data_IF_211639971639
#
_entry.id   IF_211639971639
#
_cell.length_a   1.000
_cell.length_b   1.000
_cell.length_c   1.000
_cell.angle_alpha   90.00
_cell.angle_beta   90.00
_cell.angle_gamma   90.00
#
_symmetry.space_group_name_H-M   'P 1'
#
loop_
_entity.id
_entity.type
_entity.pdbx_description
1 polymer ?
#
# COMPACT_ATOMS: atom_id res chain seq x y z
N UNK A 1 -18.38 -17.86 -12.12
CA UNK A 1 -16.52 -17.96 -12.79
C UNK A 1 -15.57 -18.97 -12.66
N UNK A 2 -15.54 -19.02 -11.40
CA UNK A 2 -15.21 -20.60 -10.73
C UNK A 2 -14.95 -21.69 -11.64
N UNK A 3 -16.60 -22.03 -11.98
CA UNK A 3 -16.89 -23.44 -13.25
C UNK A 3 -16.06 -22.99 -14.48
N UNK A 4 -16.05 -21.88 -15.29
CA UNK A 4 -15.26 -21.52 -16.54
C UNK A 4 -14.02 -21.81 -16.39
N UNK A 5 -13.13 -21.34 -15.40
CA UNK A 5 -11.63 -21.05 -15.43
C UNK A 5 -11.70 -22.70 -15.38
N UNK A 6 -11.93 -23.95 -14.33
CA UNK A 6 -11.94 -24.81 -14.20
C UNK A 6 -12.05 -25.68 -15.30
N UNK A 7 -13.03 -25.49 -16.48
CA UNK A 7 -13.24 -25.77 -17.77
C UNK A 7 -12.17 -25.75 -18.83
N UNK A 8 -11.63 -24.42 -18.48
CA UNK A 8 -10.22 -24.15 -19.08
C UNK A 8 -9.00 -24.96 -19.28
N UNK A 9 -9.26 -25.10 -17.47
CA UNK A 9 -7.95 -25.93 -17.07
C UNK A 9 -8.26 -27.20 -17.19
N UNK A 10 -9.28 -27.75 -17.04
CA UNK A 10 -9.33 -29.30 -18.08
C UNK A 10 -9.57 -29.36 -19.11
N UNK A 11 -9.65 -28.22 -20.16
CA UNK A 11 -9.88 -28.47 -21.18
C UNK A 11 -9.54 -29.70 -22.49
N UNK A 12 -10.15 -30.79 -22.61
CA UNK A 12 -9.88 -32.64 -23.17
C UNK A 12 -9.95 -32.02 -24.48
N UNK A 13 -10.04 -30.65 -25.14
CA UNK A 13 -9.62 -30.62 -26.84
C UNK A 13 -8.09 -30.91 -26.84
N UNK A 14 -7.87 -30.61 -28.09
CA UNK A 14 -6.47 -30.60 -28.59
C UNK A 14 -6.89 -30.02 -30.30
N UNK A 15 -5.36 -29.53 -30.38
CA UNK A 15 -5.10 -28.64 -32.02
C UNK A 15 -6.26 -27.83 -32.13
N UNK A 16 -6.69 -27.27 -33.39
CA UNK A 16 -7.88 -26.27 -33.84
C UNK A 16 -8.58 -25.97 -32.76
N UNK A 17 -9.39 -27.37 -32.21
CA UNK A 17 -10.49 -27.57 -31.60
C UNK A 17 -10.82 -27.29 -30.11
N UNK A 18 -9.29 -27.18 -29.59
CA UNK A 18 -9.07 -26.65 -28.41
C UNK A 18 -8.51 -24.88 -28.57
N UNK A 19 -8.39 -24.51 -29.45
CA UNK A 19 -8.44 -23.13 -29.42
C UNK A 19 -9.94 -22.68 -29.69
N UNK A 20 -10.55 -22.64 -30.17
CA UNK A 20 -12.10 -22.68 -30.15
C UNK A 20 -12.63 -22.59 -29.54
N UNK A 21 -12.37 -23.78 -28.22
CA UNK A 21 -12.84 -23.82 -27.20
C UNK A 21 -12.77 -22.76 -25.99
N UNK A 22 -11.68 -22.65 -25.72
CA UNK A 22 -10.62 -21.83 -25.18
C UNK A 22 -11.23 -20.00 -25.69
N UNK A 23 -11.18 -20.10 -26.84
CA UNK A 23 -11.86 -18.88 -27.32
C UNK A 23 -13.18 -18.38 -26.89
N UNK A 24 -13.99 -19.27 -27.04
CA UNK A 24 -15.69 -19.65 -26.41
C UNK A 24 -15.44 -19.35 -24.76
N UNK A 25 -14.42 -19.99 -24.08
CA UNK A 25 -14.68 -19.71 -22.87
C UNK A 25 -13.94 -18.42 -22.28
N UNK A 26 -13.16 -17.50 -23.10
CA UNK A 26 -12.76 -15.99 -22.84
C UNK A 26 -14.26 -15.55 -22.96
N UNK A 27 -14.28 -15.83 -24.17
CA UNK A 27 -15.85 -14.96 -24.19
C UNK A 27 -16.88 -14.97 -23.22
N UNK A 28 -17.27 -16.24 -22.59
CA UNK A 28 -17.87 -17.07 -21.73
C UNK A 28 -17.53 -15.66 -20.10
N UNK A 29 -16.10 -15.82 -20.26
CA UNK A 29 -15.61 -14.71 -18.62
C UNK A 29 -15.67 -13.76 -18.97
N UNK A 30 -16.03 -13.04 -20.09
CA UNK A 30 -15.78 -11.89 -20.27
C UNK A 30 -17.28 -11.40 -20.32
N UNK A 31 -18.26 -12.13 -20.58
CA UNK A 31 -19.77 -11.68 -20.56
C UNK A 31 -20.55 -11.80 -19.14
N UNK A 32 -19.95 -13.05 -18.25
CA UNK A 32 -20.22 -12.98 -16.83
C UNK A 32 -19.40 -11.57 -15.91
N UNK A 33 -18.64 -11.56 -16.18
CA UNK A 33 -17.78 -10.31 -15.99
C UNK A 33 -18.23 -8.87 -16.03
N UNK A 34 -18.78 -9.06 -17.16
CA UNK A 34 -19.50 -7.23 -17.72
C UNK A 34 -21.09 -7.76 -16.80
N UNK A 35 -21.80 -8.64 -17.35
CA UNK A 35 -22.98 -8.87 -16.54
C UNK A 35 -22.97 -8.24 -14.85
N UNK A 36 -21.79 -8.67 -14.12
CA UNK A 36 -21.43 -8.50 -12.67
C UNK A 36 -21.35 -6.77 -12.79
N UNK A 37 -20.71 -6.38 -13.22
CA UNK A 37 -20.41 -4.60 -13.67
C UNK A 37 -21.33 -4.08 -13.59
N UNK A 38 -22.74 -4.76 -15.12
CA UNK A 38 -23.56 -4.30 -15.30
C UNK A 38 -25.10 -3.64 -14.26
N UNK A 39 -25.21 -5.01 -13.61
CA UNK A 39 -26.28 -6.01 -13.09
C UNK A 39 -26.63 -5.75 -11.50
N UNK A 40 -24.92 -5.16 -10.82
CA UNK A 40 -24.96 -4.37 -9.53
C UNK A 40 -25.67 -3.57 -9.29
N UNK A 41 -26.52 -3.34 -8.34
CA UNK A 41 -26.83 -1.41 -7.87
C UNK A 41 -25.54 -1.16 -7.55
N UNK A 42 -25.31 -0.17 -7.88
CA UNK A 42 -24.37 1.32 -8.14
C UNK A 42 -24.30 1.14 -6.15
N UNK A 43 -23.50 0.67 -5.54
CA UNK A 43 -22.88 1.05 -3.84
C UNK A 43 -21.73 2.10 -5.04
N UNK A 44 -22.32 3.57 -4.23
CA UNK A 44 -21.65 4.90 -4.83
C UNK A 44 -19.98 4.40 -5.02
N UNK A 45 -20.12 3.79 -3.98
CA UNK A 45 -18.32 3.20 -3.04
C UNK A 45 -17.85 2.81 -3.25
N UNK A 46 -18.01 1.19 -4.24
CA UNK A 46 -17.08 0.44 -4.19
C UNK A 46 -16.57 -0.36 -5.47
N UNK A 47 -16.77 0.67 -6.99
CA UNK A 47 -16.65 0.14 -8.25
C UNK A 47 -15.93 0.76 -8.87
N UNK A 48 -14.81 1.86 -8.34
CA UNK A 48 -14.14 2.84 -9.17
C UNK A 48 -12.78 1.98 -8.60
N UNK A 49 -12.12 1.04 -9.45
CA UNK A 49 -10.26 1.52 -9.78
C UNK A 49 -10.06 2.94 -9.67
N UNK A 50 -9.04 3.20 -9.01
CA UNK A 50 -8.34 4.31 -9.00
C UNK A 50 -8.18 4.37 -10.86
N UNK A 51 -8.69 5.97 -11.45
CA UNK A 51 -8.36 6.35 -12.50
C UNK A 51 -6.58 6.01 -12.33
N UNK A 52 -6.25 5.84 -14.10
CA UNK A 52 -4.29 6.28 -13.59
C UNK A 52 -3.44 7.52 -13.66
N UNK A 53 -4.85 8.50 -13.85
CA UNK A 53 -4.03 10.02 -13.42
C UNK A 53 -4.20 9.50 -11.91
N UNK A 54 -4.97 9.26 -11.50
CA UNK A 54 -5.62 9.21 -9.84
C UNK A 54 -4.28 8.04 -8.79
N UNK A 55 -3.79 6.86 -9.62
CA UNK A 55 -2.93 6.44 -9.13
C UNK A 55 -1.73 7.13 -9.27
N UNK A 56 -1.10 7.87 -10.26
CA UNK A 56 0.05 8.59 -10.46
C UNK A 56 -0.52 9.81 -9.15
N UNK A 57 -1.33 10.54 -9.12
CA UNK A 57 -1.43 11.47 -8.05
C UNK A 57 -1.26 10.51 -6.80
N UNK A 58 -1.55 9.54 -6.18
CA UNK A 58 -1.43 8.90 -4.94
C UNK A 58 -0.26 8.46 -4.78
N UNK A 59 0.69 7.96 -5.94
CA UNK A 59 2.65 7.67 -5.95
C UNK A 59 2.87 9.10 -5.81
N UNK A 60 2.43 10.02 -6.36
CA UNK A 60 3.16 11.66 -5.93
C UNK A 60 3.24 11.79 -4.76
N UNK A 61 1.93 11.51 -3.66
CA UNK A 61 1.72 11.95 -2.74
C UNK A 61 2.13 11.43 -1.92
N UNK A 62 2.95 9.43 -1.85
CA UNK A 62 3.77 9.42 -1.12
C UNK A 62 5.52 10.01 -1.24
N UNK A 63 5.82 10.29 -2.75
CA UNK A 63 6.83 10.97 -2.75
C UNK A 63 6.74 12.12 -1.70
N UNK A 64 5.67 13.16 -1.50
CA UNK A 64 5.72 14.28 -0.70
C UNK A 64 5.88 14.20 1.08
N UNK A 65 4.90 13.21 1.08
CA UNK A 65 5.59 12.67 2.28
C UNK A 65 6.66 11.87 2.86
N UNK A 66 7.33 11.33 1.60
CA UNK A 66 8.93 10.59 2.21
C UNK A 66 9.33 12.18 1.99
N UNK A 67 9.25 12.97 1.16
CA UNK A 67 10.94 13.99 1.52
C UNK A 67 10.21 14.89 2.37
N UNK A 68 8.97 15.04 3.11
CA UNK A 68 8.70 15.91 4.56
C UNK A 68 8.54 14.67 5.52
N UNK A 69 9.57 13.71 6.04
CA UNK A 69 9.38 12.79 6.77
C UNK A 69 9.27 13.11 7.88
N UNK A 70 9.78 14.43 8.67
CA UNK A 70 10.21 14.56 9.85
C UNK A 70 8.75 15.97 10.18
N UNK A 71 8.13 16.63 9.13
CA UNK A 71 7.35 17.17 8.96
C UNK A 71 6.08 17.26 7.90
N UNK A 72 5.01 16.67 7.97
CA UNK A 72 4.48 16.09 7.16
C UNK A 72 3.09 17.12 6.50
N UNK A 73 2.67 17.19 5.15
CA UNK A 73 1.41 17.59 5.01
C UNK A 73 0.59 17.46 6.11
N UNK A 74 -0.69 18.53 6.81
CA UNK A 74 -1.46 17.56 6.55
C UNK A 74 -2.53 16.73 5.71
N UNK A 75 -3.33 15.67 5.92
CA UNK A 75 -4.00 15.37 4.85
C UNK A 75 -4.96 15.83 3.82
N UNK A 76 -5.79 17.00 4.51
CA UNK A 76 -6.14 17.95 3.34
C UNK A 76 -5.03 18.47 2.10
N UNK A 77 -4.20 19.72 3.08
CA UNK A 77 -3.17 19.78 2.49
C UNK A 77 -2.30 18.94 1.85
N UNK A 78 -1.95 17.84 1.81
CA UNK A 78 -1.38 16.95 0.99
C UNK A 78 -2.21 16.27 -0.37
N UNK A 79 -3.61 16.23 -0.05
CA UNK A 79 -4.95 16.12 -0.90
C UNK A 79 -4.91 17.23 -2.12
N UNK A 80 -4.95 18.76 -1.32
CA UNK A 80 -4.43 19.64 -2.28
C UNK A 80 -3.83 19.29 -3.40
N UNK A 81 -2.64 19.49 -2.45
CA UNK A 81 -1.39 19.77 -3.15
C UNK A 81 -1.13 18.57 -4.82
N UNK A 82 -1.50 17.66 -4.35
CA UNK A 82 -1.56 16.68 -5.33
C UNK A 82 -2.63 16.94 -6.33
N UNK A 83 -4.08 16.98 -6.16
CA UNK A 83 -5.11 17.63 -6.86
C UNK A 83 -6.10 16.71 -6.88
N UNK A 84 -6.29 15.60 -5.57
CA UNK A 84 -7.16 14.42 -5.64
C UNK A 84 -7.99 15.07 -4.02
N UNK A 85 -9.11 14.71 -3.77
CA UNK A 85 -10.44 15.11 -2.58
C UNK A 85 -9.65 14.03 -1.81
N UNK A 86 -9.67 14.26 -0.41
CA UNK A 86 -9.35 13.42 0.93
C UNK A 86 -10.06 11.97 0.67
N UNK A 87 -11.58 11.81 0.28
CA UNK A 87 -11.46 10.48 -0.03
C UNK A 87 -10.68 9.60 -0.97
N UNK A 88 -10.53 10.56 -1.94
CA UNK A 88 -9.79 9.56 -3.47
C UNK A 88 -8.31 9.40 -2.60
N UNK A 89 -7.59 10.26 -1.78
CA UNK A 89 -6.58 10.06 -1.20
C UNK A 89 -6.50 9.16 0.35
N UNK A 90 -7.51 9.14 0.81
CA UNK A 90 -7.47 7.15 1.65
C UNK A 90 -7.82 6.57 1.46
N UNK A 91 -8.41 6.56 0.37
CA UNK A 91 -9.38 5.60 -0.47
C UNK A 91 -7.73 4.93 -1.00
N UNK A 92 -7.11 6.08 -2.22
CA UNK A 92 -5.78 4.92 -2.43
C UNK A 92 -4.99 4.38 -1.75
N UNK A 93 -4.47 5.13 -0.79
CA UNK A 93 -3.53 5.07 0.11
C UNK A 93 -3.55 2.96 0.26
N UNK A 94 -5.00 3.17 0.76
CA UNK A 94 -5.65 1.87 1.35
C UNK A 94 -5.54 1.03 -0.05
N UNK A 95 -6.05 1.22 -1.33
CA UNK A 95 -5.51 0.45 -2.39
C UNK A 95 -4.27 0.12 -2.97
N UNK A 96 -3.44 1.10 -3.07
CA UNK A 96 -1.99 0.73 -3.60
C UNK A 96 -1.33 0.46 -2.19
N UNK A 97 -1.46 0.85 -1.23
CA UNK A 97 -0.52 0.76 0.14
C UNK A 97 -0.85 0.01 1.12
N UNK A 98 -1.91 -0.91 1.23
CA UNK A 98 -2.65 -1.38 2.45
C UNK A 98 -3.09 -0.75 3.63
N UNK A 99 -2.94 0.85 3.64
CA UNK A 99 -3.04 1.69 4.81
C UNK A 99 -3.57 2.85 4.43
N UNK A 100 -3.75 3.49 5.74
CA UNK A 100 -3.76 4.95 6.00
C UNK A 100 -2.68 5.89 5.31
N UNK A 101 -2.89 6.71 5.04
CA UNK A 101 -1.66 7.69 4.44
C UNK A 101 -0.70 8.17 5.68
N UNK A 102 -1.18 7.99 7.12
CA UNK A 102 -0.13 8.54 7.97
C UNK A 102 0.21 6.85 8.69
N UNK A 103 -1.03 6.25 8.63
CA UNK A 103 -0.20 4.48 8.61
C UNK A 103 1.08 4.48 7.90
N UNK A 104 1.20 4.40 6.60
CA UNK A 104 2.21 4.68 5.71
C UNK A 104 3.63 5.11 6.18
N UNK A 105 3.18 6.59 6.33
CA UNK A 105 4.13 7.37 7.13
C UNK A 105 4.73 6.63 7.95
N UNK A 106 4.43 6.12 9.31
CA UNK A 106 4.43 5.74 10.54
C UNK A 106 5.16 4.20 10.36
N UNK A 107 4.98 3.65 9.31
CA UNK A 107 5.78 2.84 9.07
C UNK A 107 6.95 2.71 8.35
N UNK A 108 7.07 3.55 7.84
CA UNK A 108 8.27 4.64 7.01
C UNK A 108 9.26 4.61 7.64
N UNK A 109 8.89 5.83 8.56
CA UNK A 109 9.70 6.79 9.41
C UNK A 109 10.27 5.40 10.82
N UNK A 110 9.57 4.36 11.34
CA UNK A 110 9.94 2.98 12.04
C UNK A 110 10.89 2.31 11.02
N UNK A 111 11.13 2.17 9.76
CA UNK A 111 11.80 1.39 9.31
C UNK A 111 13.01 2.08 8.81
N UNK A 112 12.87 3.59 8.63
CA UNK A 112 14.04 4.52 8.61
C UNK A 112 15.11 4.57 9.75
N UNK A 113 14.17 4.74 11.09
CA UNK A 113 14.79 4.78 12.35
C UNK A 113 15.26 3.49 12.46
N UNK A 114 14.98 1.96 12.10
CA UNK A 114 16.18 1.25 11.86
C UNK A 114 17.07 1.05 11.40
N UNK A 115 17.22 1.83 10.00
CA UNK A 115 18.26 1.59 9.58
C UNK A 115 19.04 2.56 10.00
N UNK A 116 18.75 3.62 10.83
CA UNK A 116 20.05 4.69 11.32
C UNK A 116 20.54 4.01 12.54
N UNK A 117 19.71 3.25 13.43
CA UNK A 117 20.23 2.55 14.55
C UNK A 117 21.05 1.55 14.34
N UNK A 118 21.05 0.81 12.56
CA UNK A 118 21.80 -0.25 12.30
C UNK A 118 23.20 0.25 12.22
N UNK A 119 23.04 1.53 11.58
CA UNK A 119 24.66 2.64 11.35
C UNK A 119 25.28 2.90 12.92
N UNK A 120 24.74 3.20 13.48
CA UNK A 120 25.30 3.38 15.05
C UNK A 120 25.61 4.94 15.19
N UNK A 121 25.43 5.68 14.34
CA UNK A 121 26.32 6.95 14.31
C UNK A 121 25.31 7.89 15.55
N UNK A 122 23.92 7.49 15.44
CA UNK A 122 23.09 8.60 16.43
C UNK A 122 22.63 7.98 17.57
N UNK A 123 22.42 8.67 18.75
CA UNK A 123 21.65 7.88 20.02
C UNK A 123 20.02 7.50 19.23
N UNK A 124 19.62 6.94 20.05
CA UNK A 124 18.28 6.34 19.93
C UNK A 124 17.17 7.51 19.85
N UNK A 125 17.48 8.95 20.88
CA UNK A 125 16.59 9.66 21.27
C UNK A 125 16.98 10.89 19.99
N UNK A 126 17.83 10.71 19.02
CA UNK A 126 18.53 11.45 17.90
C UNK A 126 17.74 11.04 17.07
N UNK A 127 18.12 9.45 16.72
CA UNK A 127 16.85 8.61 15.54
C UNK A 127 15.10 9.31 15.46
N UNK A 128 14.68 8.99 16.70
CA UNK A 128 13.68 9.77 16.76
C UNK A 128 13.31 10.78 16.69
N UNK A 129 13.84 11.70 16.87
CA UNK A 129 13.44 13.25 16.30
C UNK A 129 13.99 13.09 14.87
N UNK A 130 14.90 12.46 14.22
CA UNK A 130 15.23 12.70 12.71
C UNK A 130 14.15 11.91 11.40
N UNK A 131 13.37 11.17 12.68
CA UNK A 131 12.42 10.41 11.16
C UNK A 131 11.71 11.31 11.52
N UNK A 132 11.11 12.21 12.78
CA UNK A 132 10.03 13.05 13.53
C UNK A 132 9.15 12.44 14.02
N UNK A 133 9.52 11.68 15.24
CA UNK A 133 8.73 11.52 16.25
C UNK A 133 8.81 12.43 18.04
N UNK A 134 7.96 13.49 17.19
CA UNK A 134 7.59 14.36 18.66
C UNK A 134 7.92 13.71 19.98
N UNK A 135 7.34 11.86 20.87
CA UNK A 135 7.06 11.74 21.93
C UNK A 135 8.57 10.32 21.26
N UNK A 136 9.27 10.47 22.64
CA UNK A 136 10.45 9.35 22.63
C UNK A 136 9.53 7.86 23.29
N UNK A 137 8.88 8.18 24.16
CA UNK A 137 8.55 6.82 24.58
C UNK A 137 7.28 6.00 23.39
N UNK A 138 6.68 7.08 23.13
CA UNK A 138 6.00 6.64 21.69
C UNK A 138 6.41 5.91 20.94
N UNK A 139 7.80 6.08 20.38
CA UNK A 139 8.40 5.77 19.51
C UNK A 139 9.32 4.43 19.91
N UNK A 140 9.66 4.42 20.96
CA UNK A 140 10.56 3.15 21.88
C UNK A 140 9.05 2.17 21.63
N UNK A 141 7.55 2.06 21.89
CA UNK A 141 6.74 1.29 22.22
C UNK A 141 6.50 1.12 20.90
N UNK A 142 6.10 2.21 19.55
CA UNK A 142 6.01 1.63 18.35
C UNK A 142 6.76 0.83 17.78
N UNK A 143 8.27 1.57 18.32
CA UNK A 143 9.63 0.59 17.23
C UNK A 143 9.49 -0.73 17.72
N UNK A 144 9.30 -1.35 19.34
CA UNK A 144 9.30 -2.34 19.90
C UNK A 144 8.43 -3.28 19.52
N UNK A 145 6.88 -2.94 18.98
CA UNK A 145 5.79 -3.43 18.50
C UNK A 145 6.14 -3.49 17.36
N UNK A 146 7.08 -3.05 16.58
CA UNK A 146 7.20 -3.61 15.09
C UNK A 146 8.16 -4.50 14.99
N UNK A 147 9.29 -4.60 15.64
CA UNK A 147 10.79 -5.11 15.63
C UNK A 147 11.17 -6.05 16.96
N UNK A 148 9.99 -6.27 17.89
CA UNK A 148 10.40 -6.86 19.05
C UNK A 148 11.68 -6.12 19.92
N UNK A 149 12.02 -5.76 20.19
CA UNK A 149 13.15 -4.87 20.67
C UNK A 149 13.19 -3.37 20.88
N UNK A 150 13.64 -2.66 22.09
CA UNK A 150 13.41 -1.74 22.33
C UNK A 150 14.28 -0.58 21.19
N UNK A 151 14.79 0.19 20.89
CA UNK A 151 15.65 0.94 19.65
C UNK A 151 17.03 0.93 20.30
N UNK A 152 17.12 1.06 21.77
CA UNK A 152 18.98 0.88 22.42
C UNK A 152 19.60 -0.35 22.29
N UNK A 153 18.70 -1.11 22.65
CA UNK A 153 18.78 -2.98 22.62
C UNK A 153 18.99 -3.00 21.10
N UNK A 154 18.33 -2.99 19.93
CA UNK A 154 18.47 -3.27 18.98
C UNK A 154 19.71 -2.71 18.37
N UNK A 155 19.94 -1.24 18.79
CA UNK A 155 21.23 -1.19 17.92
C UNK A 155 22.40 -1.49 18.81
N UNK A 156 22.14 -1.88 20.05
CA UNK A 156 23.70 -2.67 21.02
C UNK A 156 23.60 -4.06 20.02
N UNK A 157 22.77 -4.74 19.83
CA UNK A 157 22.72 -6.16 18.94
C UNK A 157 23.57 -6.23 17.42
N UNK A 158 22.78 -4.72 17.01
CA UNK A 158 23.65 -4.53 15.65
C UNK A 158 24.82 -4.29 15.26
N UNK A 159 25.54 -3.86 16.69
CA UNK A 159 26.75 -3.64 16.63
C UNK A 159 27.90 -4.76 16.94
N UNK A 160 27.11 -5.68 17.48
CA UNK A 160 27.68 -7.09 18.05
C UNK A 160 27.46 -7.98 16.91
N UNK A 161 27.01 -8.17 15.79
CA UNK A 161 26.82 -8.56 14.47
C UNK A 161 27.51 -8.18 13.29
#
# INVERSE_FOLDING_TARGET
>A
MERVLQQILQCPYHGAVKRLYLESKVIELIALRLNQILTEPRDISSCHSLKPEDLDRVYYAREVLLRQIDCPPTLIELARQVGLNDFKLKRGFRQVFGTTVFGYLHQHRLEKARQLLEVGNLKASEVAKKVGFRDRSYFASAFRKKFGLNPSDYQRQSRTS
#
